data_IF_933844100850
#
_entry.id   IF_933844100850
#
_cell.length_a   1.000
_cell.length_b   1.000
_cell.length_c   1.000
_cell.angle_alpha   90.00
_cell.angle_beta   90.00
_cell.angle_gamma   90.00
#
_symmetry.space_group_name_H-M   'P 1'
#
loop_
_entity.id
_entity.type
_entity.pdbx_description
1 polymer ?
#
# COMPACT_ATOMS: atom_id res chain seq x y z
N UNK A 1 5.13 -28.28 -20.97
CA UNK A 1 5.02 -26.97 -20.27
C UNK A 1 5.18 -26.60 -19.18
N UNK A 2 5.55 -25.41 -18.79
CA UNK A 2 5.95 -24.06 -18.01
C UNK A 2 4.84 -24.08 -16.91
N UNK A 3 4.55 -24.27 -15.82
CA UNK A 3 3.35 -23.88 -15.34
C UNK A 3 2.83 -22.43 -15.65
N UNK A 4 1.85 -21.84 -15.68
CA UNK A 4 1.11 -20.44 -16.05
C UNK A 4 1.80 -19.25 -14.89
N UNK A 5 2.60 -18.50 -15.02
CA UNK A 5 2.93 -17.72 -14.23
C UNK A 5 1.79 -16.67 -13.17
N UNK A 6 1.44 -16.44 -12.15
CA UNK A 6 1.10 -16.20 -10.94
C UNK A 6 0.62 -14.93 -10.95
N UNK A 7 1.50 -13.93 -11.51
CA UNK A 7 1.13 -12.81 -11.41
C UNK A 7 0.30 -12.02 -12.18
N UNK A 8 -0.21 -12.13 -12.83
CA UNK A 8 -1.76 -11.62 -13.45
C UNK A 8 -3.02 -11.74 -12.62
N UNK A 9 -3.16 -12.53 -11.64
CA UNK A 9 -4.21 -13.04 -10.64
C UNK A 9 -3.30 -12.06 -9.47
N UNK A 10 -1.99 -12.46 -9.17
CA UNK A 10 -1.53 -11.33 -7.73
C UNK A 10 -1.97 -9.59 -8.12
N UNK A 11 -1.98 -9.42 -9.68
CA UNK A 11 -1.66 -7.95 -9.63
C UNK A 11 -2.94 -7.44 -9.78
N UNK A 12 -4.04 -8.43 -10.61
CA UNK A 12 -5.60 -8.53 -9.96
C UNK A 12 -6.47 -8.14 -8.40
N UNK A 13 -5.30 -9.33 -7.60
CA UNK A 13 -5.81 -9.30 -6.32
C UNK A 13 -5.20 -7.90 -5.76
N UNK A 14 -3.88 -7.65 -5.87
CA UNK A 14 -3.21 -6.27 -5.23
C UNK A 14 -4.37 -5.23 -5.76
N UNK A 15 -4.68 -4.85 -7.03
CA UNK A 15 -5.69 -3.93 -7.67
C UNK A 15 -6.59 -3.93 -7.19
N UNK A 16 -7.47 -4.68 -6.62
CA UNK A 16 -8.81 -5.05 -6.02
C UNK A 16 -8.52 -4.45 -4.42
N UNK A 17 -7.63 -4.60 -3.68
CA UNK A 17 -7.26 -4.35 -2.77
C UNK A 17 -7.40 -2.98 -2.08
N UNK A 18 -6.10 -2.36 -3.14
CA UNK A 18 -6.33 -1.32 -3.13
C UNK A 18 -7.10 -0.22 -3.94
N UNK A 19 -7.99 -0.56 -4.63
CA UNK A 19 -9.39 -0.12 -4.96
C UNK A 19 -10.35 0.02 -3.88
N UNK A 20 -10.69 -1.16 -2.81
CA UNK A 20 -10.89 -1.66 -1.72
C UNK A 20 -10.44 -0.50 -0.67
N UNK A 21 -9.07 -0.72 -0.17
CA UNK A 21 -8.64 0.42 0.67
C UNK A 21 -8.76 1.65 0.55
N UNK A 22 -8.42 2.08 -0.88
CA UNK A 22 -8.27 2.98 -1.11
C UNK A 22 -9.68 4.01 -1.13
N UNK A 23 -10.29 3.49 -1.56
CA UNK A 23 -12.25 4.28 -1.65
C UNK A 23 -12.48 3.86 0.10
N UNK A 24 -12.14 3.30 0.95
CA UNK A 24 -12.39 3.16 2.50
C UNK A 24 -11.83 4.46 3.13
N UNK A 25 -10.54 5.11 2.83
CA UNK A 25 -9.10 5.91 3.05
C UNK A 25 -10.36 6.87 2.95
N UNK A 26 -10.46 7.16 1.45
CA UNK A 26 -10.92 8.45 1.10
C UNK A 26 -12.53 8.83 1.72
N UNK A 27 -13.60 7.89 1.87
CA UNK A 27 -14.73 8.12 2.19
C UNK A 27 -14.93 7.79 3.54
N UNK A 28 -13.55 7.39 4.26
CA UNK A 28 -14.12 7.36 5.85
C UNK A 28 -12.81 7.24 6.79
N UNK A 29 -12.28 8.46 6.34
CA UNK A 29 -11.35 8.78 6.78
C UNK A 29 -11.15 8.90 8.68
N UNK A 30 -12.04 9.78 9.15
CA UNK A 30 -12.40 9.16 10.71
C UNK A 30 -12.62 8.02 10.91
N UNK A 31 -13.01 7.24 10.71
CA UNK A 31 -12.64 5.56 11.16
C UNK A 31 -11.69 5.25 11.10
N UNK A 32 -10.73 5.47 10.07
CA UNK A 32 -9.19 5.09 10.20
C UNK A 32 -8.34 5.81 11.36
N UNK A 33 -8.95 7.24 11.44
CA UNK A 33 -7.92 8.12 12.34
C UNK A 33 -8.69 7.36 13.76
N UNK A 34 -10.06 6.60 14.53
CA UNK A 34 -10.15 6.07 15.30
C UNK A 34 -8.94 4.92 15.95
N UNK A 35 -8.77 4.17 14.93
CA UNK A 35 -7.92 3.19 15.00
C UNK A 35 -6.06 3.39 14.94
N UNK A 36 -5.62 4.58 15.15
CA UNK A 36 -4.69 5.20 14.79
C UNK A 36 -4.24 6.13 15.80
N UNK A 37 -5.10 6.95 16.00
CA UNK A 37 -5.31 8.26 16.70
C UNK A 37 -6.07 8.69 17.64
N UNK A 38 -5.87 9.35 18.82
CA UNK A 38 -6.98 9.98 20.31
C UNK A 38 -7.55 11.20 19.39
N UNK A 39 -9.07 11.60 19.66
CA UNK A 39 -9.86 12.54 19.06
C UNK A 39 -9.26 13.52 20.15
N UNK A 40 -9.51 14.69 19.55
CA UNK A 40 -9.92 15.48 18.42
C UNK A 40 -9.20 15.05 17.51
N UNK A 41 -9.85 15.25 16.24
CA UNK A 41 -8.97 14.38 14.99
C UNK A 41 -9.01 16.29 13.87
N UNK A 42 -7.97 16.63 13.90
CA UNK A 42 -7.70 17.74 13.41
C UNK A 42 -8.16 17.69 11.73
N UNK A 43 -8.30 18.90 10.84
CA UNK A 43 -8.40 18.85 9.99
C UNK A 43 -7.70 18.13 8.75
N UNK A 44 -6.75 18.69 9.03
CA UNK A 44 -5.14 17.84 8.02
C UNK A 44 -5.06 16.73 8.05
N UNK A 45 -5.48 15.96 9.64
CA UNK A 45 -5.26 14.59 9.19
C UNK A 45 -6.48 13.39 8.45
N UNK A 46 -7.31 14.68 8.54
CA UNK A 46 -8.72 14.02 7.78
C UNK A 46 -8.25 14.13 6.53
N UNK A 47 -7.48 14.82 6.00
CA UNK A 47 -7.29 15.55 4.52
C UNK A 47 -6.18 14.80 3.69
N UNK A 48 -4.82 14.08 5.13
CA UNK A 48 -4.47 13.39 4.88
C UNK A 48 -4.40 11.34 4.83
N UNK A 49 -5.57 11.17 5.38
CA UNK A 49 -5.63 9.98 5.05
C UNK A 49 -6.54 9.98 3.93
N UNK A 50 -7.32 11.15 3.19
CA UNK A 50 -8.23 10.89 2.17
C UNK A 50 -7.30 11.10 1.22
N UNK A 51 -6.20 11.97 0.87
CA UNK A 51 -4.84 12.10 -0.12
C UNK A 51 -4.57 10.52 -0.25
N UNK A 52 -4.04 10.26 0.88
CA UNK A 52 -3.41 8.71 1.37
C UNK A 52 -4.54 7.32 0.09
N UNK A 53 -5.83 8.15 0.50
CA UNK A 53 -6.62 7.20 -0.25
C UNK A 53 -6.61 7.23 -1.49
N UNK A 54 -7.33 8.54 -2.38
CA UNK A 54 -6.55 8.82 -2.96
C UNK A 54 -5.14 8.39 -4.25
N UNK A 55 -4.18 8.45 -3.93
CA UNK A 55 -2.95 7.90 -4.09
C UNK A 55 -3.16 6.37 -4.09
N UNK A 56 -3.81 5.54 -3.23
CA UNK A 56 -4.16 4.00 -3.51
C UNK A 56 -4.52 3.87 -4.08
N UNK A 57 -5.35 4.58 -4.56
CA UNK A 57 -6.96 4.33 -5.95
C UNK A 57 -6.19 4.84 -7.18
N UNK A 58 -5.52 5.36 -7.16
CA UNK A 58 -4.30 5.98 -8.57
C UNK A 58 -3.08 4.70 -9.17
N UNK A 59 -2.74 4.19 -7.60
CA UNK A 59 -2.00 2.82 -7.86
C UNK A 59 -2.26 1.81 -8.29
N UNK A 60 -4.04 1.42 -8.54
CA UNK A 60 -4.46 0.72 -8.66
C UNK A 60 -4.53 0.39 -10.30
N UNK A 61 -4.74 1.59 -11.06
CA UNK A 61 -4.32 1.59 -12.28
C UNK A 61 -3.81 0.87 -13.43
N UNK A 62 -2.15 1.20 -12.55
CA UNK A 62 -1.01 0.57 -13.20
C UNK A 62 -0.86 -0.80 -12.79
N UNK A 63 -1.60 -1.61 -12.27
CA UNK A 63 -1.78 -2.77 -11.55
C UNK A 63 -2.52 -3.67 -12.49
N UNK A 64 -4.08 -3.17 -12.47
CA UNK A 64 -4.75 -3.58 -13.89
C UNK A 64 -4.67 -3.76 -15.21
N UNK A 65 -3.83 -2.69 -15.69
CA UNK A 65 -3.00 -2.51 -16.83
C UNK A 65 -1.94 -3.89 -16.75
N UNK A 66 -1.41 -3.92 -15.57
CA UNK A 66 -0.41 -4.97 -15.68
C UNK A 66 -0.71 -6.42 -15.43
N UNK A 67 -1.94 -6.57 -15.12
CA UNK A 67 -2.40 -7.86 -15.17
C UNK A 67 -2.84 -8.35 -16.50
N UNK A 68 -2.50 -7.86 -17.07
CA UNK A 68 -3.22 -7.96 -18.61
C UNK A 68 -2.00 -9.26 -19.34
N UNK A 69 -2.83 -9.64 -20.25
CA UNK A 69 -1.71 -10.62 -21.17
C UNK A 69 -1.44 -9.57 -22.51
N UNK A 70 -1.75 -8.63 -22.74
CA UNK A 70 -0.59 -7.80 -23.76
C UNK A 70 0.66 -8.15 -23.91
N UNK A 71 1.28 -7.94 -24.59
CA UNK A 71 3.17 -7.84 -24.93
C UNK A 71 3.58 -6.32 -24.00
N UNK A 72 2.93 -5.46 -24.02
CA UNK A 72 2.76 -4.04 -23.79
C UNK A 72 2.63 -4.79 -21.58
N UNK A 73 2.13 -4.87 -21.33
CA UNK A 73 1.27 -5.41 -20.15
C UNK A 73 2.33 -5.71 -19.40
N UNK A 74 3.21 -7.56 -20.20
CA UNK A 74 4.04 -8.11 -19.61
C UNK A 74 5.72 -7.79 -19.75
N UNK A 75 6.05 -6.64 -20.36
CA UNK A 75 7.23 -5.91 -20.25
C UNK A 75 6.99 -4.80 -19.18
N UNK A 76 5.95 -4.25 -18.95
CA UNK A 76 5.93 -3.80 -17.86
C UNK A 76 5.62 -3.82 -16.17
N UNK A 77 5.36 -5.16 -16.13
CA UNK A 77 4.93 -5.88 -14.62
C UNK A 77 6.36 -5.29 -14.21
N UNK A 78 7.83 -5.08 -14.32
CA UNK A 78 8.57 -5.51 -13.57
C UNK A 78 8.47 -4.08 -13.04
N UNK A 79 8.84 -2.99 -13.69
CA UNK A 79 8.72 -0.97 -13.72
C UNK A 79 7.40 -0.86 -12.78
N UNK A 80 6.15 -2.02 -12.81
CA UNK A 80 5.10 -1.53 -11.72
C UNK A 80 5.22 -2.38 -10.61
N UNK A 81 5.99 -3.39 -10.65
CA UNK A 81 6.23 -4.01 -9.01
C UNK A 81 7.09 -3.08 -8.30
N UNK A 82 8.05 -2.50 -8.95
CA UNK A 82 9.25 -1.35 -8.07
C UNK A 82 8.35 -0.13 -8.03
N UNK A 83 7.48 0.15 -8.96
CA UNK A 83 7.04 1.79 -8.62
C UNK A 83 5.99 1.08 -7.46
N UNK A 84 5.02 0.06 -7.52
CA UNK A 84 4.54 0.08 -6.22
C UNK A 84 4.99 -0.37 -4.70
N UNK A 85 5.92 -0.82 -4.83
CA UNK A 85 7.23 -1.22 -3.85
C UNK A 85 7.87 0.16 -3.54
N UNK A 86 8.28 0.96 -3.86
CA UNK A 86 9.16 2.12 -3.92
C UNK A 86 7.73 3.06 -3.25
N UNK A 87 6.60 3.19 -3.83
CA UNK A 87 5.91 3.86 -2.62
C UNK A 87 5.57 3.20 -1.16
N UNK A 88 5.04 2.36 -1.35
CA UNK A 88 4.40 1.55 0.12
C UNK A 88 6.08 1.14 0.92
N UNK A 89 7.12 0.88 0.40
CA UNK A 89 8.42 1.07 1.27
C UNK A 89 8.91 2.37 1.58
N UNK A 90 8.42 2.86 0.91
CA UNK A 90 8.84 4.92 1.60
C UNK A 90 7.68 4.67 2.95
N UNK A 91 6.50 4.52 2.64
CA UNK A 91 5.29 4.53 3.56
C UNK A 91 5.41 4.38 4.68
N UNK A 92 5.76 2.65 4.75
CA UNK A 92 6.56 1.45 5.29
C UNK A 92 7.68 2.43 6.35
N UNK A 93 8.92 2.91 5.62
CA UNK A 93 10.32 3.10 6.25
C UNK A 93 9.78 4.55 6.99
N UNK A 94 8.57 5.52 6.84
CA UNK A 94 8.54 6.61 7.10
C UNK A 94 7.88 6.29 8.36
N UNK A 95 6.82 5.75 8.65
CA UNK A 95 5.92 4.78 9.71
C UNK A 95 6.91 4.78 10.78
N UNK A 96 7.83 3.30 10.91
CA UNK A 96 8.98 2.76 11.36
C UNK A 96 9.73 4.45 11.94
N UNK A 97 9.97 5.38 11.31
CA UNK A 97 11.14 6.45 11.86
C UNK A 97 10.02 7.30 12.81
N UNK A 98 8.46 6.84 12.40
CA UNK A 98 7.73 7.65 13.37
C UNK A 98 8.00 7.14 14.98
N UNK A 99 7.98 5.72 14.86
CA UNK A 99 7.91 4.87 16.32
C UNK A 99 8.65 5.18 16.70
N UNK A 100 9.83 5.25 15.99
CA UNK A 100 11.10 5.21 16.98
C UNK A 100 11.74 6.99 17.01
N UNK A 101 11.12 7.83 16.54
CA UNK A 101 11.22 9.32 16.62
C UNK A 101 10.24 9.86 17.63
N UNK A 102 9.22 9.59 17.92
CA UNK A 102 8.26 10.00 18.57
C UNK A 102 7.45 9.75 20.18
N UNK A 103 7.21 10.45 20.66
CA UNK A 103 6.61 9.75 21.96
C UNK A 103 5.12 10.38 21.30
N UNK A 104 4.63 9.71 20.85
CA UNK A 104 3.07 9.92 20.84
C UNK A 104 2.31 9.56 21.92
N UNK A 105 1.03 9.93 21.61
CA UNK A 105 -0.11 10.12 22.62
C UNK A 105 -0.54 11.68 23.14
N UNK A 106 -0.32 12.30 22.76
CA UNK A 106 -1.10 13.84 22.98
C UNK A 106 -2.46 13.51 22.36
N UNK A 107 -3.48 14.60 22.53
CA UNK A 107 -4.91 14.55 21.91
C UNK A 107 -4.74 14.94 20.22
N UNK A 108 -4.87 14.22 19.40
CA UNK A 108 -4.92 14.80 18.24
C UNK A 108 -3.82 14.09 17.29
N UNK A 109 -2.69 13.42 18.02
CA UNK A 109 -1.23 12.57 17.47
C UNK A 109 -2.16 11.27 17.28
N UNK A 110 -1.33 10.60 16.14
CA UNK A 110 -1.11 9.21 16.47
C UNK A 110 0.05 8.67 17.12
N UNK A 111 -1.16 7.66 18.00
CA UNK A 111 -0.50 7.06 18.93
C UNK A 111 0.13 5.77 18.58
N UNK A 112 1.56 5.18 19.15
CA UNK A 112 2.77 4.29 18.64
C UNK A 112 1.88 2.93 18.37
N UNK A 113 0.94 2.63 18.70
CA UNK A 113 0.18 1.15 18.38
C UNK A 113 -0.61 1.48 17.33
N UNK A 114 -1.23 2.13 16.94
CA UNK A 114 -2.04 2.67 15.77
C UNK A 114 -0.94 2.94 14.92
N UNK A 115 0.19 3.83 14.82
CA UNK A 115 1.49 3.05 13.33
C UNK A 115 1.89 1.76 13.80
N UNK A 116 2.55 1.15 14.52
CA UNK A 116 2.39 -0.32 14.39
C UNK A 116 1.30 -1.23 13.85
N UNK A 117 -0.19 -1.24 14.16
CA UNK A 117 -0.92 -1.74 13.05
C UNK A 117 -0.71 -1.03 11.54
N UNK A 118 -0.68 -0.04 11.36
CA UNK A 118 0.01 0.44 9.61
C UNK A 118 0.86 -0.42 9.18
N UNK A 119 1.68 -0.44 10.41
CA UNK A 119 3.60 -1.45 9.49
C UNK A 119 2.99 -2.65 9.28
N UNK A 120 2.47 -3.25 10.27
CA UNK A 120 1.47 -4.87 10.44
C UNK A 120 0.85 -5.20 9.49
N UNK A 121 -0.57 -3.84 8.46
CA UNK A 121 -1.45 -3.93 7.10
C UNK A 121 -0.30 -4.30 6.38
N UNK A 122 0.63 -2.93 6.27
CA UNK A 122 1.71 -3.07 5.07
C UNK A 122 2.69 -3.78 4.48
N UNK A 123 2.75 -3.83 6.06
CA UNK A 123 4.62 -5.88 5.88
C UNK A 123 4.10 -6.59 5.26
N UNK A 124 3.00 -7.34 4.79
CA UNK A 124 2.89 -8.25 4.05
C UNK A 124 2.53 -7.90 2.23
N UNK A 125 2.63 -6.90 1.77
CA UNK A 125 2.54 -6.41 0.51
C UNK A 125 4.22 -5.61 0.36
N UNK A 126 4.90 -4.81 1.25
CA UNK A 126 6.42 -5.00 1.03
C UNK A 126 6.99 -6.15 0.54
N UNK A 127 6.57 -6.85 1.93
CA UNK A 127 7.78 -8.18 2.43
C UNK A 127 7.54 -9.50 0.97
N UNK A 128 6.35 -9.17 0.58
CA UNK A 128 5.63 -10.26 -0.81
C UNK A 128 6.20 -9.95 -2.13
N UNK A 129 6.40 -8.24 -2.16
CA UNK A 129 7.10 -7.85 -3.06
C UNK A 129 8.66 -8.10 -3.54
N UNK A 130 9.16 -7.78 -2.26
CA UNK A 130 10.82 -7.93 -2.19
C UNK A 130 11.09 -8.96 -2.47
N UNK A 131 10.12 -10.24 -1.81
CA UNK A 131 10.59 -11.25 -2.24
C UNK A 131 10.02 -12.29 -3.66
N UNK A 132 9.23 -11.62 -3.84
CA UNK A 132 8.39 -11.57 -5.82
C UNK A 132 9.70 -11.30 -6.53
N UNK A 133 10.12 -9.65 -6.23
CA UNK A 133 11.00 -9.04 -7.25
C UNK A 133 12.80 -9.70 -6.66
N UNK A 134 13.07 -10.51 -5.83
CA UNK A 134 14.47 -11.19 -5.65
C UNK A 134 14.65 -12.67 -5.49
N UNK A 135 13.09 -13.04 -5.68
CA UNK A 135 13.25 -14.38 -5.71
C UNK A 135 12.79 -15.54 -6.67
N UNK A 136 11.54 -14.61 -7.67
CA UNK A 136 10.93 -14.98 -8.17
C UNK A 136 10.54 -14.39 -9.98
N UNK A 137 12.28 -14.02 -10.23
CA UNK A 137 12.04 -13.02 -11.23
C UNK A 137 11.66 -14.34 -12.59
N UNK A 138 11.48 -15.34 -12.52
CA UNK A 138 11.36 -15.79 -13.37
C UNK A 138 9.51 -16.10 -13.78
N UNK A 139 8.59 -15.46 -12.81
CA UNK A 139 7.25 -14.68 -12.71
C UNK A 139 7.22 -14.03 -13.97
N UNK A 140 8.04 -13.06 -14.23
CA UNK A 140 8.05 -11.97 -15.56
C UNK A 140 8.67 -11.83 -16.35
N UNK A 141 8.46 -13.09 -17.13
CA UNK A 141 8.89 -13.73 -18.39
C UNK A 141 7.84 -14.18 -19.28
#
# INVERSE_FOLDING_TARGET
MPPPSPLPSLFLAEALLKVAGGAYFLLSPTTILTLTSTPPFPASARMLIQHLGSQTLAFSVPLFLAARSTPRAVASRRIVYWAVLAREGFLMGTLLWQIWGFDGGREGEFTREGLWRWVAELAPFVVGRVWVLGWRGEWFE
#
